data_IF_376879128646
#
_entry.id   IF_376879128646
#
_cell.length_a   1.000
_cell.length_b   1.000
_cell.length_c   1.000
_cell.angle_alpha   90.00
_cell.angle_beta   90.00
_cell.angle_gamma   90.00
#
_symmetry.space_group_name_H-M   'P 1'
#
loop_
_entity.id
_entity.type
_entity.pdbx_description
1 polymer ?
#
# COMPACT_ATOMS: atom_id res chain seq x y z
N UNK A 1 -23.32 0.98 -5.90
CA UNK A 1 -23.01 2.33 -6.24
C UNK A 1 -21.37 2.99 -5.73
N UNK A 2 -21.24 2.11 -4.53
CA UNK A 2 -20.05 2.43 -3.41
C UNK A 2 -18.97 1.43 -3.95
N UNK A 3 -19.43 0.22 -4.67
CA UNK A 3 -18.49 -1.09 -4.91
C UNK A 3 -17.91 -0.33 -6.57
N UNK A 4 -18.77 0.65 -7.47
CA UNK A 4 -18.23 0.83 -8.84
C UNK A 4 -17.52 1.98 -8.77
N UNK A 5 -17.48 3.15 -7.94
CA UNK A 5 -16.73 3.58 -7.70
C UNK A 5 -15.42 3.68 -6.90
N UNK A 6 -15.29 2.72 -5.78
CA UNK A 6 -14.41 1.72 -5.07
C UNK A 6 -13.38 1.09 -6.29
N UNK A 7 -14.38 0.93 -7.59
CA UNK A 7 -13.38 -0.30 -8.36
C UNK A 7 -12.86 1.14 -9.18
N UNK A 8 -13.24 2.10 -9.92
CA UNK A 8 -12.99 3.10 -10.24
C UNK A 8 -11.31 4.18 -9.67
N UNK A 9 -11.95 4.26 -8.64
CA UNK A 9 -10.77 4.79 -7.96
C UNK A 9 -9.15 3.70 -7.65
N UNK A 10 -9.80 2.72 -7.25
CA UNK A 10 -8.96 1.33 -7.35
C UNK A 10 -8.04 1.45 -8.51
N UNK A 11 -8.34 1.17 -9.68
CA UNK A 11 -7.47 1.28 -10.86
C UNK A 11 -6.85 2.53 -11.29
N UNK A 12 -7.67 3.15 -11.01
CA UNK A 12 -6.79 4.85 -10.62
C UNK A 12 -5.72 4.92 -9.99
N UNK A 13 -5.66 4.30 -8.73
CA UNK A 13 -4.60 4.18 -7.27
C UNK A 13 -3.55 3.36 -8.32
N UNK A 14 -3.98 2.16 -8.90
CA UNK A 14 -2.87 1.00 -9.18
C UNK A 14 -1.86 1.95 -10.51
N UNK A 15 -2.44 2.76 -11.37
CA UNK A 15 -2.32 3.14 -12.43
C UNK A 15 -1.43 4.55 -11.70
N UNK A 16 -2.07 5.50 -11.58
CA UNK A 16 -1.19 6.60 -10.38
C UNK A 16 0.00 6.10 -9.84
N UNK A 17 0.05 5.43 -8.98
CA UNK A 17 0.69 4.94 -8.14
C UNK A 17 2.27 4.46 -8.88
N UNK A 18 1.65 3.45 -10.07
CA UNK A 18 2.94 2.98 -10.58
C UNK A 18 3.67 4.30 -11.47
N UNK A 19 2.96 4.84 -11.34
CA UNK A 19 3.12 5.86 -12.39
C UNK A 19 4.73 6.41 -11.73
N UNK A 20 4.47 6.59 -10.32
CA UNK A 20 5.13 7.40 -9.48
C UNK A 20 7.08 6.93 -9.41
N UNK A 21 6.96 5.79 -9.13
CA UNK A 21 8.64 5.15 -9.12
C UNK A 21 8.70 4.87 -10.76
N UNK A 22 8.07 4.71 -11.72
CA UNK A 22 8.71 4.94 -13.12
C UNK A 22 9.16 6.18 -13.39
N UNK A 23 8.43 7.30 -13.48
CA UNK A 23 9.35 8.37 -13.11
C UNK A 23 10.55 8.68 -12.44
N UNK A 24 10.11 8.48 -11.04
CA UNK A 24 10.98 9.05 -10.83
C UNK A 24 12.70 8.03 -10.84
N UNK A 25 12.22 6.59 -11.49
CA UNK A 25 13.82 5.88 -11.92
C UNK A 25 13.77 6.49 -12.96
N UNK A 26 13.05 7.17 -14.26
CA UNK A 26 13.44 7.84 -15.75
C UNK A 26 14.29 9.28 -15.02
N UNK A 27 13.81 10.12 -14.18
CA UNK A 27 14.37 11.40 -13.40
C UNK A 27 16.04 10.77 -13.18
N UNK A 28 16.36 10.06 -12.16
CA UNK A 28 17.24 9.69 -11.33
C UNK A 28 18.82 9.21 -12.93
N UNK A 29 17.93 8.20 -13.43
CA UNK A 29 18.69 7.54 -14.64
C UNK A 29 18.53 7.91 -16.06
N UNK A 30 18.88 9.70 -15.82
CA UNK A 30 19.01 10.29 -16.90
C UNK A 30 18.23 10.12 -17.82
N UNK A 31 17.12 9.88 -17.93
CA UNK A 31 15.76 9.12 -19.21
C UNK A 31 16.26 7.88 -19.01
N UNK A 32 16.72 7.20 -18.91
CA UNK A 32 17.14 5.52 -18.82
C UNK A 32 16.45 5.09 -17.18
N UNK A 33 15.24 4.13 -17.56
CA UNK A 33 14.69 3.50 -16.13
C UNK A 33 15.66 2.99 -15.57
N UNK A 34 16.50 1.67 -16.51
CA UNK A 34 17.09 0.95 -15.97
C UNK A 34 18.38 1.07 -15.16
N UNK A 35 19.38 2.22 -15.81
CA UNK A 35 20.55 3.05 -15.10
C UNK A 35 19.93 3.40 -13.85
N UNK A 36 18.44 4.24 -13.49
CA UNK A 36 17.96 4.83 -12.59
C UNK A 36 17.89 3.62 -11.41
N UNK A 37 17.25 1.98 -11.78
CA UNK A 37 17.46 1.26 -10.68
C UNK A 37 18.98 0.68 -10.10
N UNK A 38 19.63 1.11 -10.94
CA UNK A 38 21.07 0.48 -10.86
C UNK A 38 21.88 1.48 -9.53
N UNK A 39 21.53 3.04 -9.59
CA UNK A 39 21.71 4.33 -8.98
C UNK A 39 21.38 4.03 -7.71
N UNK A 40 19.51 3.73 -7.53
CA UNK A 40 19.27 3.78 -6.33
C UNK A 40 19.80 2.26 -5.66
N UNK A 41 20.09 0.99 -6.31
CA UNK A 41 20.45 -0.16 -5.71
C UNK A 41 21.78 0.19 -4.93
N UNK A 42 22.80 0.85 -5.66
CA UNK A 42 24.17 1.08 -5.13
C UNK A 42 23.95 2.27 -4.08
N UNK A 43 22.94 3.38 -4.06
CA UNK A 43 22.96 4.16 -3.28
C UNK A 43 22.96 3.45 -1.89
N UNK A 44 22.20 2.97 -1.46
CA UNK A 44 21.73 2.23 -0.42
C UNK A 44 21.05 0.85 -0.63
N UNK A 45 22.10 0.04 -0.46
CA UNK A 45 21.94 -1.48 -0.97
C UNK A 45 21.43 -2.08 0.51
N UNK A 46 21.39 -1.92 1.40
CA UNK A 46 21.30 -2.32 2.76
C UNK A 46 19.57 -2.04 2.73
N UNK A 47 18.84 -0.91 2.11
CA UNK A 47 17.69 -0.63 2.27
C UNK A 47 16.19 -1.97 1.24
N UNK A 48 17.06 -2.48 0.57
CA UNK A 48 16.59 -3.59 -0.56
C UNK A 48 16.99 -4.73 0.72
N UNK A 49 16.73 -5.08 1.94
CA UNK A 49 17.21 -5.91 2.49
C UNK A 49 16.00 -6.14 3.31
N UNK A 50 14.47 -6.67 3.44
CA UNK A 50 13.38 -6.56 4.42
C UNK A 50 13.19 -7.54 5.42
N UNK A 51 14.30 -8.19 5.31
CA UNK A 51 14.51 -9.08 7.35
C UNK A 51 15.61 -8.31 7.79
N UNK A 52 15.09 -8.00 8.97
CA UNK A 52 15.54 -7.60 10.08
C UNK A 52 16.74 -8.29 10.76
N UNK A 53 17.97 -8.48 10.56
CA UNK A 53 18.92 -9.50 12.00
C UNK A 53 18.52 -9.16 13.33
N UNK A 54 17.72 -8.32 13.83
CA UNK A 54 17.21 -8.46 15.11
C UNK A 54 16.45 -9.04 15.71
N UNK A 55 16.44 -9.33 16.83
CA UNK A 55 15.74 -10.79 17.36
C UNK A 55 14.07 -9.90 17.86
N UNK A 56 12.97 -11.22 17.09
CA UNK A 56 11.54 -11.05 17.58
C UNK A 56 11.29 -11.08 18.72
N UNK A 57 11.69 -11.30 19.44
CA UNK A 57 11.83 -12.23 21.03
C UNK A 57 13.09 -11.61 22.12
N UNK A 58 12.15 -11.00 23.19
CA UNK A 58 13.39 -10.45 24.24
C UNK A 58 13.67 -8.88 24.30
N UNK A 59 14.59 -8.11 24.80
CA UNK A 59 15.24 -7.21 24.83
C UNK A 59 15.33 -6.61 23.21
N UNK A 60 14.90 -5.13 23.15
CA UNK A 60 15.08 -4.47 21.83
C UNK A 60 13.70 -5.51 20.86
N UNK A 61 12.98 -6.07 21.38
CA UNK A 61 11.78 -6.76 20.29
C UNK A 61 11.02 -5.74 20.13
N UNK A 62 10.58 -4.53 20.58
CA UNK A 62 9.60 -3.30 20.37
C UNK A 62 10.32 -2.35 19.34
N UNK A 63 11.67 -2.26 18.72
CA UNK A 63 12.39 -1.19 17.98
C UNK A 63 12.68 -2.16 17.31
N UNK A 64 12.39 -3.75 16.80
CA UNK A 64 13.15 -4.31 15.72
C UNK A 64 11.65 -4.13 14.47
N UNK A 65 12.13 -3.39 13.32
CA UNK A 65 11.54 -3.06 12.24
C UNK A 65 10.66 -4.49 11.52
N UNK A 66 11.50 -5.49 11.27
CA UNK A 66 11.08 -6.86 11.14
C UNK A 66 11.56 -7.75 11.06
N UNK A 67 11.96 -8.44 12.20
CA UNK A 67 12.56 -10.20 12.31
C UNK A 67 11.54 -10.95 11.65
N UNK A 68 12.71 -11.93 11.38
CA UNK A 68 12.42 -13.21 10.39
C UNK A 68 11.22 -13.79 11.29
N UNK A 69 11.40 -14.11 12.30
CA UNK A 69 10.47 -14.87 13.45
C UNK A 69 8.96 -14.38 13.27
N UNK A 70 8.68 -13.04 13.40
CA UNK A 70 7.51 -12.38 13.11
C UNK A 70 6.62 -12.69 12.01
N UNK A 71 7.61 -12.80 10.91
CA UNK A 71 6.37 -13.32 9.84
C UNK A 71 5.47 -14.45 10.11
N UNK A 72 5.90 -15.65 10.75
CA UNK A 72 5.19 -16.58 10.83
C UNK A 72 4.48 -16.70 12.14
N UNK A 73 4.38 -15.95 13.22
CA UNK A 73 3.82 -15.85 13.97
C UNK A 73 2.89 -14.99 14.25
N UNK A 74 3.49 -13.56 14.68
CA UNK A 74 2.30 -12.46 14.68
C UNK A 74 1.98 -12.10 13.01
N UNK A 75 2.60 -11.78 12.21
CA UNK A 75 1.85 -11.08 11.33
C UNK A 75 0.96 -12.16 10.12
N UNK A 76 1.61 -13.37 10.53
CA UNK A 76 0.57 -14.73 9.93
C UNK A 76 -0.90 -14.79 10.44
N UNK A 77 -1.08 -14.10 11.74
CA UNK A 77 -2.42 -13.97 12.30
C UNK A 77 -2.67 -13.13 12.12
N UNK A 78 -1.96 -11.95 12.21
CA UNK A 78 -2.75 -10.45 11.46
C UNK A 78 -3.73 -11.04 10.54
N UNK A 79 -2.48 -11.07 9.54
CA UNK A 79 -3.40 -11.71 8.08
C UNK A 79 -4.24 -12.30 8.20
N UNK A 80 -4.48 -13.32 8.73
CA UNK A 80 -5.80 -14.17 8.85
C UNK A 80 -7.10 -13.25 9.30
N UNK A 81 -6.66 -12.69 10.54
CA UNK A 81 -7.70 -11.31 11.08
C UNK A 81 -8.14 -10.76 9.84
N UNK A 82 -7.09 -9.82 9.40
CA UNK A 82 -7.57 -9.02 8.38
C UNK A 82 -8.44 -9.41 7.09
N UNK A 83 -8.38 -10.84 6.48
CA UNK A 83 -8.72 -11.06 5.88
C UNK A 83 -10.04 -11.75 5.81
N UNK A 84 -9.84 -12.59 7.19
CA UNK A 84 -11.39 -13.41 7.51
C UNK A 84 -12.59 -12.61 8.58
N UNK A 85 -12.26 -11.75 9.73
CA UNK A 85 -12.91 -11.04 10.21
C UNK A 85 -13.31 -9.30 10.05
N UNK A 86 -12.23 -8.61 8.89
CA UNK A 86 -12.59 -7.33 9.13
C UNK A 86 -13.83 -7.15 7.75
N UNK A 87 -14.77 -6.40 8.66
CA UNK A 87 -16.08 -6.05 8.38
C UNK A 87 -16.41 -6.08 7.09
N UNK A 88 -15.40 -4.64 6.62
CA UNK A 88 -15.14 -4.63 4.92
C UNK A 88 -15.64 -5.26 3.78
N UNK A 89 -14.34 -6.13 3.92
CA UNK A 89 -14.56 -7.46 3.26
C UNK A 89 -15.22 -8.24 2.96
N UNK A 90 -15.48 -8.68 4.53
CA UNK A 90 -16.04 -10.52 4.49
C UNK A 90 -17.47 -9.93 4.10
N UNK A 91 -17.75 -8.70 4.11
CA UNK A 91 -19.50 -8.80 3.79
C UNK A 91 -19.60 -8.70 2.32
N UNK A 92 -18.35 -7.99 1.32
CA UNK A 92 -18.35 -8.23 0.06
C UNK A 92 -18.46 -9.68 -0.37
N UNK A 93 -17.67 -10.70 0.24
CA UNK A 93 -17.13 -12.26 0.02
C UNK A 93 -19.02 -12.65 0.22
N UNK A 94 -19.97 -12.39 1.42
CA UNK A 94 -20.71 -12.75 1.49
C UNK A 94 -22.18 -12.07 0.97
N UNK A 95 -21.73 -11.04 -0.18
CA UNK A 95 -22.65 -10.21 -1.04
C UNK A 95 -22.44 -10.76 -2.34
N UNK A 96 -21.57 -11.79 -2.38
CA UNK A 96 -21.12 -12.10 -3.98
C UNK A 96 -22.16 -12.75 -4.46
N UNK A 97 -22.60 -12.85 -5.49
CA UNK A 97 -23.34 -14.11 -6.43
C UNK A 97 -23.42 -15.82 -5.96
N UNK A 98 -22.32 -15.63 -6.01
CA UNK A 98 -21.74 -17.65 -5.99
C UNK A 98 -20.20 -17.44 -5.40
N UNK A 99 -19.67 -18.62 -4.58
CA UNK A 99 -18.90 -19.08 -4.89
C UNK A 99 -17.16 -18.95 -5.62
N UNK A 100 -18.01 -19.61 -7.16
CA UNK A 100 -16.68 -19.37 -8.08
C UNK A 100 -16.51 -17.83 -8.33
N UNK A 101 -17.40 -17.10 -8.45
CA UNK A 101 -16.94 -15.70 -8.48
C UNK A 101 -15.87 -14.87 -7.20
N UNK A 102 -16.71 -15.49 -6.01
CA UNK A 102 -15.64 -14.99 -4.74
C UNK A 102 -14.50 -15.43 -4.85
N UNK A 103 -14.19 -16.93 -5.40
CA UNK A 103 -12.92 -17.32 -5.14
C UNK A 103 -11.73 -16.89 -6.22
N UNK A 104 -12.48 -16.23 -7.48
CA UNK A 104 -11.85 -15.61 -8.69
C UNK A 104 -11.59 -14.22 -8.23
N UNK A 105 -12.46 -13.83 -7.63
CA UNK A 105 -12.64 -12.25 -7.06
C UNK A 105 -11.34 -12.31 -5.98
N UNK A 106 -10.94 -13.14 -5.23
CA UNK A 106 -9.69 -13.53 -3.64
C UNK A 106 -8.62 -13.82 -4.63
N UNK A 107 -8.24 -14.64 -5.79
CA UNK A 107 -7.12 -14.53 -6.69
C UNK A 107 -6.95 -13.47 -7.26
N UNK A 108 -7.74 -12.88 -7.78
CA UNK A 108 -7.27 -10.88 -8.49
C UNK A 108 -6.91 -10.59 -7.56
N UNK A 109 -7.52 -10.61 -6.38
CA UNK A 109 -7.19 -9.59 -5.36
C UNK A 109 -5.69 -9.91 -4.45
N UNK A 110 -4.88 -11.18 -4.36
CA UNK A 110 -3.79 -11.28 -4.38
C UNK A 110 -2.81 -11.17 -5.46
N UNK A 111 -3.17 -11.37 -6.88
CA UNK A 111 -2.52 -10.63 -7.87
C UNK A 111 -2.30 -9.09 -7.76
N UNK A 112 -3.25 -8.20 -7.64
CA UNK A 112 -3.21 -7.25 -7.37
C UNK A 112 -2.05 -6.63 -5.97
N UNK A 113 -2.16 -7.09 -4.97
CA UNK A 113 -1.88 -6.72 -4.07
C UNK A 113 0.08 -7.43 -3.97
N UNK A 114 0.24 -8.07 -5.06
CA UNK A 114 1.49 -8.00 -5.26
C UNK A 114 2.36 -6.87 -6.17
N UNK A 115 1.73 -5.79 -6.20
CA UNK A 115 1.75 -4.48 -6.91
C UNK A 115 2.12 -3.65 -6.31
N UNK A 116 1.51 -3.57 -4.87
CA UNK A 116 1.23 -2.64 -3.75
C UNK A 116 3.00 -2.70 -3.04
N UNK A 117 3.48 -3.58 -2.83
CA UNK A 117 5.33 -3.05 -2.46
C UNK A 117 5.76 -2.26 -3.45
N UNK A 118 5.62 -2.33 -4.97
CA UNK A 118 6.92 -2.23 -6.04
C UNK A 118 5.89 -0.27 -5.99
N UNK A 119 4.40 -0.21 -5.43
CA UNK A 119 4.35 1.03 -5.49
C UNK A 119 4.57 1.88 -4.50
N UNK A 120 4.30 1.38 -3.20
CA UNK A 120 4.41 1.94 -2.27
C UNK A 120 6.13 1.61 -1.29
N UNK A 121 6.31 0.46 -1.07
CA UNK A 121 7.59 0.23 -0.87
C UNK A 121 8.95 1.03 -1.40
N UNK A 122 8.75 0.72 -2.77
CA UNK A 122 9.92 0.66 -3.99
C UNK A 122 9.97 2.10 -3.94
N UNK A 123 8.85 3.11 -4.03
CA UNK A 123 8.85 4.56 -3.76
C UNK A 123 9.65 5.02 -2.75
N UNK A 124 9.31 4.19 -1.51
CA UNK A 124 9.90 5.25 -0.18
C UNK A 124 11.30 4.64 -0.66
N UNK A 125 11.89 3.64 -0.81
CA UNK A 125 13.22 3.60 -1.25
C UNK A 125 13.53 4.43 -2.13
N UNK A 126 12.84 5.19 -3.43
CA UNK A 126 13.89 5.55 -3.85
C UNK A 126 13.53 7.75 -3.78
N UNK A 127 12.36 7.47 -2.53
CA UNK A 127 12.42 8.75 -1.92
C UNK A 127 13.66 9.00 -1.03
N UNK A 128 14.06 7.87 -0.32
CA UNK A 128 15.06 8.14 0.28
C UNK A 128 16.31 8.58 -0.02
N UNK A 129 16.88 7.90 -1.77
CA UNK A 129 17.56 8.45 -2.78
C UNK A 129 17.55 9.65 -2.68
N UNK A 130 16.06 10.42 -2.82
CA UNK A 130 16.08 11.80 -3.28
C UNK A 130 16.30 12.83 -1.91
N UNK A 131 15.81 12.66 -0.61
CA UNK A 131 15.83 13.23 0.68
C UNK A 131 16.59 12.74 1.33
N UNK A 132 17.34 11.55 1.65
CA UNK A 132 18.19 11.51 2.90
C UNK A 132 17.79 10.93 3.56
N UNK A 133 18.22 11.57 4.87
CA UNK A 133 17.48 10.94 6.38
C UNK A 133 16.69 12.59 7.02
N UNK A 134 16.91 13.76 6.25
CA UNK A 134 16.03 15.05 6.53
C UNK A 134 14.13 14.63 6.58
N UNK A 135 14.04 13.20 6.20
CA UNK A 135 12.41 12.78 6.70
C UNK A 135 12.17 11.75 7.16
N UNK A 136 13.22 11.63 8.06
CA UNK A 136 13.06 10.45 9.23
C UNK A 136 12.11 10.60 10.34
N UNK A 137 11.65 12.18 10.57
CA UNK A 137 10.61 12.90 11.64
C UNK A 137 9.54 12.59 11.27
N UNK A 138 9.51 12.86 9.54
CA UNK A 138 7.85 12.74 9.23
C UNK A 138 7.76 11.43 7.77
N UNK A 139 8.10 10.32 8.24
CA UNK A 139 8.24 9.61 7.64
C UNK A 139 6.90 9.38 6.04
N UNK A 140 6.15 10.05 6.90
CA UNK A 140 4.66 9.49 6.01
C UNK A 140 4.43 10.47 4.68
N UNK A 141 5.12 11.72 4.82
CA UNK A 141 5.75 12.94 3.86
C UNK A 141 6.42 12.32 2.57
N UNK A 142 6.91 11.28 2.61
CA UNK A 142 7.72 11.24 1.88
C UNK A 142 7.72 10.88 0.08
N UNK A 143 6.32 9.62 0.22
CA UNK A 143 5.36 9.65 -0.48
C UNK A 143 4.62 11.01 -1.57
N UNK A 144 4.13 12.02 -0.58
CA UNK A 144 3.66 12.93 -1.59
C UNK A 144 4.90 14.33 -1.66
N UNK A 145 5.97 14.11 -1.22
CA UNK A 145 6.90 14.96 -1.80
C UNK A 145 7.70 14.01 -2.82
N UNK A 146 7.56 12.92 -2.52
CA UNK A 146 8.24 12.42 -4.15
C UNK A 146 7.28 12.58 -5.56
N UNK A 147 6.17 12.41 -5.18
CA UNK A 147 4.70 12.91 -5.83
C UNK A 147 5.14 13.95 -6.80
N UNK A 148 5.27 15.19 -5.86
CA UNK A 148 5.28 16.79 -6.15
C UNK A 148 7.15 16.45 -7.23
N UNK A 149 7.80 15.71 -7.08
CA UNK A 149 9.05 15.84 -7.21
C UNK A 149 8.75 15.58 -8.90
N UNK A 150 8.29 14.52 -8.63
CA UNK A 150 8.26 13.21 -10.42
C UNK A 150 7.85 13.49 -10.97
N UNK A 151 6.51 13.99 -10.92
CA UNK A 151 4.82 13.80 -11.65
C UNK A 151 5.19 15.20 -12.20
N UNK A 152 5.01 15.60 -13.55
CA UNK A 152 4.26 16.98 -13.92
C UNK A 152 2.96 17.23 -13.46
N UNK A 153 2.87 18.65 -13.70
CA UNK A 153 1.73 19.20 -12.76
C UNK A 153 0.33 18.46 -13.11
N UNK A 154 -0.05 17.91 -14.51
CA UNK A 154 -1.49 17.58 -14.68
C UNK A 154 -1.88 15.88 -13.87
N UNK A 155 -0.36 15.58 -14.08
CA UNK A 155 -0.45 13.53 -13.36
C UNK A 155 -0.70 14.09 -11.84
N UNK A 156 0.26 15.36 -11.46
CA UNK A 156 0.01 15.50 -9.98
C UNK A 156 -1.48 15.38 -9.95
N UNK A 157 -2.00 16.48 -9.96
CA UNK A 157 -3.20 16.91 -9.93
C UNK A 157 -4.50 15.45 -10.37
N UNK A 158 -4.24 14.71 -11.48
CA UNK A 158 -5.01 13.47 -11.63
C UNK A 158 -4.52 12.19 -10.61
N UNK A 159 -3.15 12.19 -9.56
CA UNK A 159 -3.19 11.29 -8.48
C UNK A 159 -3.60 11.70 -7.18
N UNK A 160 -3.99 13.12 -6.84
CA UNK A 160 -4.44 14.31 -5.85
C UNK A 160 -6.26 13.76 -6.14
N UNK A 161 -6.57 13.82 -7.20
CA UNK A 161 -8.22 13.22 -7.50
C UNK A 161 -8.28 12.10 -7.15
N UNK A 162 -7.77 11.01 -7.70
CA UNK A 162 -8.00 9.84 -7.42
C UNK A 162 -7.64 8.99 -6.12
N UNK A 163 -6.63 9.77 -5.35
CA UNK A 163 -6.53 9.78 -3.52
C UNK A 163 -7.75 9.73 -2.85
N UNK A 164 -7.95 10.97 -3.43
CA UNK A 164 -9.13 11.91 -2.62
C UNK A 164 -10.44 10.93 -2.72
N UNK A 165 -10.63 10.35 -3.84
CA UNK A 165 -11.62 9.51 -4.39
C UNK A 165 -11.62 8.18 -3.42
N UNK A 166 -10.05 7.51 -3.38
CA UNK A 166 -9.96 6.36 -2.31
C UNK A 166 -9.87 6.95 -1.08
N UNK A 167 -9.68 7.79 -0.90
CA UNK A 167 -9.94 8.11 1.05
C UNK A 167 -11.54 8.15 1.38
N UNK A 168 -12.30 9.16 0.64
CA UNK A 168 -13.80 9.09 0.53
C UNK A 168 -14.43 7.86 0.04
N UNK A 169 -13.81 6.64 -0.71
CA UNK A 169 -14.22 5.57 -0.58
C UNK A 169 -14.19 4.43 0.47
N UNK A 170 -13.06 4.40 1.09
CA UNK A 170 -12.04 3.70 2.41
C UNK A 170 -12.83 4.42 3.10
N UNK A 171 -13.32 5.48 3.69
CA UNK A 171 -14.42 6.69 4.96
C UNK A 171 -15.77 6.14 4.82
N UNK A 172 -16.55 5.72 3.74
CA UNK A 172 -17.94 4.99 3.30
C UNK A 172 -18.25 3.84 3.45
N UNK A 173 -17.23 2.73 3.03
CA UNK A 173 -17.07 1.75 3.92
C UNK A 173 -16.46 1.23 4.99
N UNK A 174 -16.01 2.21 6.16
CA UNK A 174 -15.83 2.36 7.37
C UNK A 174 -16.99 2.67 8.08
N UNK A 175 -17.98 3.54 7.54
CA UNK A 175 -19.23 3.93 8.07
C UNK A 175 -20.50 3.35 7.86
N UNK A 176 -20.20 2.27 6.36
CA UNK A 176 -21.34 1.53 6.13
C UNK A 176 -21.12 0.18 7.20
N UNK A 177 -19.96 -0.42 7.38
CA UNK A 177 -18.98 -1.24 8.41
C UNK A 177 -19.73 -1.31 9.64
N UNK A 178 -19.62 0.19 10.15
CA UNK A 178 -19.92 0.94 11.55
C UNK A 178 -21.68 0.78 11.91
N UNK A 179 -21.87 1.19 10.65
CA UNK A 179 -23.76 1.56 11.15
C UNK A 179 -24.13 0.07 11.04
N UNK A 180 -23.80 -1.04 10.57
CA UNK A 180 -23.73 -2.54 9.84
C UNK A 180 -23.73 -3.12 11.87
N UNK A 181 -22.79 -2.91 12.46
CA UNK A 181 -22.68 -3.94 13.65
C UNK A 181 -23.09 -2.96 14.85
N UNK A 182 -23.41 -1.48 14.36
CA UNK A 182 -24.43 -0.70 15.29
C UNK A 182 -25.77 -1.35 15.33
N UNK A 183 -26.15 -1.41 14.13
CA UNK A 183 -27.80 -1.60 13.60
C UNK A 183 -28.03 -3.19 14.31
N UNK A 184 -26.82 -4.09 13.59
CA UNK A 184 -27.55 -5.46 14.16
C UNK A 184 -26.99 -6.26 15.44
N UNK A 185 -25.95 -5.26 16.29
CA UNK A 185 -25.30 -6.36 17.26
C UNK A 185 -25.82 -5.24 18.20
N UNK A 186 -26.11 -4.11 18.31
CA UNK A 186 -25.89 -3.07 19.43
C UNK A 186 -27.92 -2.76 19.37
N UNK A 187 -28.40 -1.79 18.77
CA UNK A 187 -29.80 -1.62 18.58
C UNK A 187 -30.86 -2.34 18.62
N UNK A 188 -30.73 -3.49 18.33
CA UNK A 188 -31.40 -4.84 17.72
C UNK A 188 -32.37 -5.12 18.96
#
# INVERSE_FOLDING_TARGET
MVAYTDTINGFGLVIAGLLVPVFALISIGYGNPIEGIKLVFENSPEKFNMISRETGIGEGARNAILPFEVLFMGLMINQIYFWTMHQSIIQRVLGAVNLKEVQKGLLYTGLLKILVPLIIVFSGIIGFYYFGESLYDNPDSVYPLLVKKVLPLWLTGFFVAVMMGAILSTFNSALNSAATVFSLGIYK
#
